data_IF_923235157865
#
_entry.id   IF_923235157865
#
_cell.length_a   1.000
_cell.length_b   1.000
_cell.length_c   1.000
_cell.angle_alpha   90.00
_cell.angle_beta   90.00
_cell.angle_gamma   90.00
#
_symmetry.space_group_name_H-M   'P 1'
#
loop_
_entity.id
_entity.type
_entity.pdbx_description
1 polymer ?
#
# COMPACT_ATOMS: atom_id res chain seq x y z
N UNK A 1 3.89 36.43 -4.20
CA UNK A 1 5.02 35.51 -3.77
C UNK A 1 4.40 33.95 -3.25
N UNK A 2 4.75 32.65 -3.54
CA UNK A 2 3.88 31.93 -3.47
C UNK A 2 5.11 31.31 -2.82
N UNK A 3 4.12 30.52 -1.57
CA UNK A 3 5.66 29.47 -0.75
C UNK A 3 4.99 28.28 -1.20
N UNK A 4 6.16 27.57 -1.79
CA UNK A 4 5.94 26.50 -2.18
C UNK A 4 5.66 25.15 -1.17
N UNK A 5 3.90 24.83 -1.46
CA UNK A 5 3.50 23.73 -0.53
C UNK A 5 4.19 22.17 -1.10
N UNK A 6 5.60 22.49 -1.22
CA UNK A 6 5.88 20.30 -1.25
C UNK A 6 6.22 19.88 -0.41
N UNK A 7 5.85 20.46 0.61
CA UNK A 7 7.12 19.60 2.03
C UNK A 7 5.79 19.11 3.07
N UNK A 8 4.50 18.41 2.64
CA UNK A 8 3.63 17.39 3.06
C UNK A 8 4.25 15.94 3.60
N UNK A 9 4.61 15.51 2.59
CA UNK A 9 5.25 13.93 2.86
C UNK A 9 6.57 14.19 3.75
N UNK A 10 7.14 14.79 3.46
CA UNK A 10 8.91 14.99 3.76
C UNK A 10 8.64 14.81 5.72
N UNK A 11 7.82 15.30 6.50
CA UNK A 11 7.87 15.29 7.71
C UNK A 11 7.41 14.53 8.78
N UNK A 12 6.45 13.44 7.63
CA UNK A 12 5.67 12.07 8.12
C UNK A 12 6.68 11.09 7.98
N UNK A 13 7.77 10.83 7.46
CA UNK A 13 9.01 10.41 7.42
C UNK A 13 10.42 10.74 8.62
N UNK A 14 10.57 11.50 9.15
CA UNK A 14 11.80 11.81 9.96
C UNK A 14 11.27 11.52 11.22
N UNK A 15 10.34 10.79 11.92
CA UNK A 15 10.50 10.71 13.57
C UNK A 15 11.56 9.12 13.15
N UNK A 16 12.53 9.40 14.46
CA UNK A 16 14.22 8.03 14.39
C UNK A 16 12.95 7.02 15.35
N UNK A 17 13.67 5.61 14.98
CA UNK A 17 13.46 4.96 15.88
C UNK A 17 12.86 4.33 17.03
N UNK A 18 11.59 3.68 17.07
CA UNK A 18 11.38 3.19 18.08
C UNK A 18 9.98 2.30 17.72
N UNK A 19 10.68 1.46 17.12
CA UNK A 19 9.31 0.42 16.88
C UNK A 19 7.89 1.04 16.41
N UNK A 20 8.04 2.00 15.21
CA UNK A 20 7.21 2.76 14.98
C UNK A 20 6.33 2.18 14.46
N UNK A 21 4.82 2.52 15.04
CA UNK A 21 3.46 2.25 14.25
C UNK A 21 3.57 2.89 12.72
N UNK A 22 3.45 2.18 11.59
CA UNK A 22 3.63 3.01 10.29
C UNK A 22 2.51 3.73 10.21
N UNK A 23 2.41 5.06 10.38
CA UNK A 23 1.35 6.10 10.66
C UNK A 23 1.58 7.20 9.42
N UNK A 24 0.84 7.27 8.62
CA UNK A 24 0.87 7.59 7.12
C UNK A 24 -0.23 8.57 6.89
N UNK A 25 0.18 10.25 7.22
CA UNK A 25 -0.91 11.49 7.15
C UNK A 25 -1.74 11.34 8.45
N UNK A 26 -1.26 11.02 9.27
CA UNK A 26 -1.73 10.66 11.04
C UNK A 26 -2.69 9.44 10.82
N UNK A 27 -2.76 8.38 9.98
CA UNK A 27 -3.28 7.46 9.83
C UNK A 27 -2.42 6.22 10.50
N UNK A 28 -2.77 5.37 11.10
CA UNK A 28 -1.73 4.43 11.91
C UNK A 28 -2.41 3.04 11.44
N UNK A 29 -1.79 2.40 10.42
CA UNK A 29 -1.69 1.06 10.51
C UNK A 29 -1.91 0.03 11.47
N UNK A 30 -2.91 -1.02 11.50
CA UNK A 30 -3.13 -1.13 12.34
C UNK A 30 -4.60 -1.41 13.54
N UNK A 31 -4.22 0.04 13.79
CA UNK A 31 -5.08 0.69 14.82
C UNK A 31 -6.17 1.69 14.48
N UNK A 32 -5.83 2.61 13.58
CA UNK A 32 -6.91 3.68 12.97
C UNK A 32 -8.33 2.95 13.01
N UNK A 33 -9.12 3.46 13.29
CA UNK A 33 -10.91 3.30 13.21
C UNK A 33 -10.98 3.77 12.14
N UNK A 34 -12.21 3.08 11.48
CA UNK A 34 -12.87 3.97 10.23
C UNK A 34 -13.50 5.04 10.74
N UNK A 35 -13.81 5.26 12.20
CA UNK A 35 -14.99 6.68 12.93
C UNK A 35 -13.38 7.94 12.93
N UNK A 36 -12.34 7.41 13.55
CA UNK A 36 -11.49 8.05 13.62
C UNK A 36 -10.84 8.72 12.10
N UNK A 37 -10.91 8.00 11.10
CA UNK A 37 -10.32 8.13 9.76
C UNK A 37 -11.53 9.34 9.61
N UNK A 38 -12.55 9.26 9.37
CA UNK A 38 -13.94 10.35 9.21
C UNK A 38 -14.06 11.56 9.72
N UNK A 39 -13.01 11.53 10.90
CA UNK A 39 -12.75 12.80 11.55
C UNK A 39 -12.12 13.94 10.90
N UNK A 40 -11.24 13.18 9.89
CA UNK A 40 -9.91 13.37 8.83
C UNK A 40 -10.21 14.12 7.93
N UNK A 41 -10.62 12.68 7.22
CA UNK A 41 -11.31 12.59 5.75
C UNK A 41 -12.20 12.62 5.49
N UNK A 42 -13.18 13.06 4.37
CA UNK A 42 -14.25 12.80 3.72
C UNK A 42 -14.14 11.78 2.92
N UNK A 43 -14.56 10.12 3.32
CA UNK A 43 -14.68 8.68 3.02
C UNK A 43 -15.96 9.08 1.66
N UNK A 44 -15.19 8.77 0.45
CA UNK A 44 -16.39 8.48 -0.56
C UNK A 44 -15.61 7.09 -1.40
N UNK A 45 -17.19 6.53 -2.09
CA UNK A 45 -17.17 5.53 -2.50
C UNK A 45 -17.30 4.02 -1.51
N UNK A 46 -18.24 3.61 -1.09
CA UNK A 46 -18.27 2.21 -0.47
C UNK A 46 -18.68 1.28 -1.58
N UNK A 47 -17.74 0.59 -1.89
CA UNK A 47 -17.63 -0.30 -2.94
C UNK A 47 -17.26 -1.67 -2.23
N UNK A 48 -18.30 -2.62 -2.54
CA UNK A 48 -18.47 -4.35 -1.78
C UNK A 48 -17.72 -4.97 -2.82
N UNK A 49 -16.83 -4.58 -4.14
CA UNK A 49 -16.83 -5.52 -5.14
C UNK A 49 -15.94 -6.68 -4.48
N UNK A 50 -16.35 -7.78 -4.45
CA UNK A 50 -16.05 -9.23 -4.99
C UNK A 50 -14.86 -9.59 -5.31
N UNK A 51 -14.04 -10.04 -5.05
CA UNK A 51 -13.00 -10.62 -5.53
C UNK A 51 -11.53 -10.38 -4.84
N UNK A 52 -11.52 -9.36 -3.80
CA UNK A 52 -10.34 -9.47 -2.55
C UNK A 52 -11.01 -10.37 -1.68
N UNK A 53 -10.63 -11.27 -0.88
CA UNK A 53 -11.06 -12.03 0.44
C UNK A 53 -12.17 -11.08 1.00
N UNK A 54 -13.36 -11.73 1.06
CA UNK A 54 -14.31 -10.80 0.95
C UNK A 54 -14.39 -10.30 2.44
N UNK A 55 -13.95 -9.34 2.94
CA UNK A 55 -14.38 -9.08 4.55
C UNK A 55 -13.70 -7.84 4.72
N UNK A 56 -13.47 -6.91 3.43
CA UNK A 56 -12.80 -5.36 4.41
C UNK A 56 -13.69 -4.66 3.22
N UNK A 57 -14.07 -3.96 3.96
CA UNK A 57 -15.08 -2.33 3.23
C UNK A 57 -13.39 -1.57 2.90
N UNK A 58 -13.64 -0.76 1.93
CA UNK A 58 -12.56 0.06 1.55
C UNK A 58 -13.49 1.34 0.83
N UNK A 59 -12.66 2.44 1.04
CA UNK A 59 -13.57 3.88 1.11
C UNK A 59 -12.27 4.73 0.57
N UNK A 60 -12.16 5.38 -0.84
CA UNK A 60 -11.71 5.92 -1.54
C UNK A 60 -12.05 7.71 -0.76
N UNK A 61 -10.53 7.95 -0.91
CA UNK A 61 -10.09 9.77 -0.56
C UNK A 61 -9.75 10.24 -1.18
N UNK A 62 -10.24 11.46 -1.74
CA UNK A 62 -9.41 12.40 -2.91
C UNK A 62 -7.97 12.81 -2.11
N UNK A 63 -7.30 12.35 -3.63
CA UNK A 63 -5.85 13.40 -3.05
C UNK A 63 -5.47 14.53 -2.23
N UNK A 64 -6.46 15.15 -2.71
CA UNK A 64 -6.54 16.69 -2.38
C UNK A 64 -6.43 16.75 -1.06
N UNK A 65 -6.88 15.78 -0.32
CA UNK A 65 -7.31 15.79 1.19
C UNK A 65 -5.90 15.45 1.90
N UNK A 66 -4.76 15.16 1.75
CA UNK A 66 -3.88 14.37 1.56
C UNK A 66 -2.57 15.57 1.87
N UNK A 67 -2.75 16.81 0.92
CA UNK A 67 -1.98 17.90 0.68
C UNK A 67 -0.50 17.41 0.03
N UNK A 68 -0.63 15.95 -0.65
CA UNK A 68 0.33 15.71 -1.45
C UNK A 68 0.33 15.91 -2.71
N UNK A 69 1.13 16.78 -3.43
CA UNK A 69 1.42 17.06 -5.08
C UNK A 69 1.40 15.76 -5.98
N UNK A 70 -0.02 15.51 -6.87
CA UNK A 70 -0.35 14.61 -7.75
C UNK A 70 -0.65 13.53 -7.45
N UNK A 71 -0.80 13.33 -5.89
CA UNK A 71 -1.68 11.86 -5.50
C UNK A 71 -3.52 12.42 -6.31
N UNK A 72 -3.66 11.24 -6.80
CA UNK A 72 -5.31 10.95 -7.17
C UNK A 72 -6.45 10.84 -6.48
N UNK A 73 -5.93 10.03 -5.44
CA UNK A 73 -6.82 9.34 -4.59
C UNK A 73 -6.04 8.53 -3.37
N UNK A 74 -6.61 8.15 -2.33
CA UNK A 74 -6.04 7.03 -1.59
C UNK A 74 -7.16 5.93 -1.70
N UNK A 75 -7.06 5.08 -1.55
CA UNK A 75 -7.69 3.80 -0.89
C UNK A 75 -7.57 3.29 0.46
N UNK A 76 -8.10 3.22 1.34
CA UNK A 76 -8.33 3.04 2.58
C UNK A 76 -8.77 1.36 2.63
N UNK A 77 -8.54 0.80 3.12
CA UNK A 77 -9.33 -0.66 3.59
C UNK A 77 -8.81 -0.97 4.52
N UNK A 78 -10.67 -1.17 5.24
CA UNK A 78 -10.79 -1.80 6.71
C UNK A 78 -11.25 -3.15 7.10
N UNK A 79 -10.87 -3.91 7.89
CA UNK A 79 -11.37 -5.09 8.58
C UNK A 79 -12.59 -5.41 9.13
N UNK A 80 -13.28 -6.13 9.41
CA UNK A 80 -14.70 -6.40 9.60
C UNK A 80 -15.00 -5.65 11.26
N UNK A 81 -13.61 -5.33 11.89
CA UNK A 81 -13.84 -5.02 12.47
C UNK A 81 -13.53 -3.29 12.85
N UNK A 82 -13.72 -3.01 11.10
CA UNK A 82 -13.78 -1.30 10.94
C UNK A 82 -11.94 -0.85 11.42
N UNK A 83 -11.29 -1.33 11.48
CA UNK A 83 -9.76 -1.30 11.63
C UNK A 83 -9.19 -1.29 10.24
N UNK A 84 -8.41 -0.23 10.36
CA UNK A 84 -7.34 0.29 9.05
C UNK A 84 -6.34 -1.00 8.84
N UNK A 85 -6.42 -1.90 7.65
CA UNK A 85 -5.35 -2.58 7.66
C UNK A 85 -4.05 -2.20 6.43
N UNK A 86 -5.10 -1.33 5.49
CA UNK A 86 -3.98 -1.00 3.96
C UNK A 86 -4.47 0.13 3.75
N UNK A 87 -3.43 0.86 3.24
CA UNK A 87 -3.73 2.20 2.16
C UNK A 87 -3.09 1.95 1.09
N UNK A 88 -3.72 2.38 -0.07
CA UNK A 88 -3.26 2.35 -1.47
C UNK A 88 -3.11 3.69 -1.89
N UNK A 89 -2.13 4.48 -1.77
CA UNK A 89 -1.93 6.08 -2.79
C UNK A 89 -1.76 5.58 -4.58
N UNK A 90 -2.82 5.96 -4.93
CA UNK A 90 -2.40 6.15 -6.31
C UNK A 90 -1.70 7.91 -7.23
N UNK A 91 -1.04 7.40 -7.63
CA UNK A 91 -0.13 8.33 -8.40
C UNK A 91 -0.40 8.61 -9.64
N UNK A 92 -0.41 9.58 -11.21
CA UNK A 92 0.25 9.59 -12.44
C UNK A 92 0.88 8.69 -12.75
N UNK A 93 1.04 7.86 -13.93
CA UNK A 93 2.14 7.11 -14.70
C UNK A 93 3.03 9.02 -14.67
N UNK A 94 4.69 8.18 -13.44
CA UNK A 94 5.60 9.03 -13.88
C UNK A 94 6.73 8.38 -13.40
N UNK A 95 7.65 7.61 -14.46
CA UNK A 95 8.93 7.00 -13.84
C UNK A 95 9.67 7.62 -12.92
N UNK A 96 9.67 9.32 -13.05
CA UNK A 96 10.56 9.94 -12.12
C UNK A 96 9.94 10.02 -10.39
N UNK A 97 8.36 9.87 -10.54
CA UNK A 97 8.00 9.73 -9.39
C UNK A 97 8.35 8.39 -8.99
N UNK A 98 8.06 7.84 -9.29
CA UNK A 98 8.55 6.33 -8.91
C UNK A 98 9.54 5.92 -8.55
N UNK A 99 10.74 6.38 -9.44
CA UNK A 99 12.16 6.51 -8.75
C UNK A 99 12.32 7.49 -7.92
N UNK A 100 12.13 8.55 -7.33
CA UNK A 100 11.56 9.02 -6.12
C UNK A 100 11.32 8.91 -4.80
N UNK A 101 10.09 8.02 -5.14
CA UNK A 101 9.22 6.81 -3.92
C UNK A 101 10.25 5.97 -3.81
N UNK A 102 10.78 5.02 -4.72
CA UNK A 102 11.73 4.30 -4.47
C UNK A 102 12.98 4.29 -3.88
N UNK A 103 13.50 5.70 -4.08
CA UNK A 103 14.62 5.93 -3.40
C UNK A 103 14.26 6.67 -1.75
N UNK A 104 13.25 7.42 -1.48
CA UNK A 104 12.79 7.21 -0.51
C UNK A 104 12.43 6.54 0.86
N UNK A 105 11.51 5.45 0.07
CA UNK A 105 11.31 4.46 0.68
C UNK A 105 12.69 3.51 1.23
N UNK A 106 13.61 3.61 0.24
CA UNK A 106 14.80 2.52 0.50
C UNK A 106 15.62 3.14 1.80
N UNK A 107 15.74 4.23 2.52
CA UNK A 107 16.08 4.97 3.12
C UNK A 107 15.19 4.69 4.58
N UNK A 108 14.33 4.02 4.11
CA UNK A 108 13.58 3.62 5.68
C UNK A 108 13.21 2.38 5.88
N UNK A 109 13.28 1.40 4.80
CA UNK A 109 12.34 0.64 4.75
C UNK A 109 13.67 -0.72 4.40
N UNK A 110 13.79 -2.06 5.00
CA UNK A 110 14.43 -3.04 4.19
C UNK A 110 13.93 -3.37 3.12
N UNK A 111 14.82 -3.33 1.65
CA UNK A 111 13.88 -3.88 0.81
C UNK A 111 13.95 -5.39 0.95
N UNK A 112 12.99 -6.11 0.77
CA UNK A 112 12.66 -7.63 0.27
C UNK A 112 13.64 -7.81 -1.23
N UNK A 113 14.70 -8.40 -1.04
CA UNK A 113 15.28 -8.98 -2.06
C UNK A 113 13.83 -10.17 -3.29
N UNK A 114 14.30 -9.39 -4.11
CA UNK A 114 13.22 -9.89 -5.02
C UNK A 114 14.44 -9.94 -6.51
N UNK A 115 13.75 -10.93 -7.52
CA UNK A 115 14.64 -10.69 -8.51
C UNK A 115 13.64 -9.82 -9.65
N UNK A 116 14.35 -9.08 -10.38
CA UNK A 116 13.72 -8.14 -10.76
C UNK A 116 13.06 -8.24 -11.75
N UNK A 117 11.45 -7.77 -11.73
CA UNK A 117 10.54 -8.08 -12.24
C UNK A 117 10.34 -6.74 -13.77
N UNK A 118 10.54 -6.85 -14.15
CA UNK A 118 9.90 -5.82 -15.83
C UNK A 118 9.56 -6.90 -16.61
N UNK A 119 8.22 -6.63 -17.07
CA UNK A 119 7.49 -7.26 -18.00
C UNK A 119 7.17 -6.26 -19.19
N UNK A 120 7.70 -6.20 -20.51
CA UNK A 120 7.16 -5.81 -21.54
C UNK A 120 6.18 -6.14 -22.02
N UNK A 121 5.10 -6.15 -23.43
CA UNK A 121 5.14 -4.12 -23.44
C UNK A 121 4.76 -3.11 -22.82
N UNK A 122 4.26 -2.99 -21.54
CA UNK A 122 3.41 -2.29 -20.63
C UNK A 122 4.49 -2.05 -19.82
N UNK A 123 5.58 -2.16 -19.78
CA UNK A 123 6.51 -1.93 -18.59
C UNK A 123 5.73 -2.28 -17.08
N UNK A 124 6.47 -2.71 -16.43
CA UNK A 124 6.08 -3.18 -15.33
C UNK A 124 6.86 -2.68 -14.44
N UNK A 125 7.17 -2.03 -13.62
CA UNK A 125 8.37 -1.74 -12.54
C UNK A 125 7.91 -2.06 -11.28
N UNK A 126 8.24 -3.18 -10.01
CA UNK A 126 7.66 -3.60 -8.91
C UNK A 126 8.94 -3.69 -8.21
N UNK A 127 9.13 -2.79 -6.97
CA UNK A 127 9.72 -3.11 -5.60
C UNK A 127 8.94 -2.82 -4.34
N UNK A 128 9.11 -4.14 -3.61
CA UNK A 128 9.01 -4.38 -2.37
C UNK A 128 10.00 -4.00 -1.32
N UNK A 129 9.66 -3.43 0.00
CA UNK A 129 10.33 -3.21 1.15
C UNK A 129 9.37 -3.66 2.44
N UNK A 130 9.86 -3.76 3.54
CA UNK A 130 9.36 -4.44 4.99
C UNK A 130 9.93 -4.28 5.84
N UNK A 131 9.46 -4.10 6.70
CA UNK A 131 10.34 -3.67 8.39
C UNK A 131 9.16 -4.65 9.11
N UNK A 132 9.14 -4.83 10.31
CA UNK A 132 8.34 -5.34 11.20
C UNK A 132 7.25 -5.34 11.64
N UNK A 133 6.35 -4.43 10.94
CA UNK A 133 5.53 -4.35 11.47
C UNK A 133 4.48 -3.92 9.51
N UNK A 134 5.46 -3.71 8.96
CA UNK A 134 4.47 -3.07 7.76
C UNK A 134 5.16 -3.82 6.72
N UNK A 135 4.19 -3.90 5.47
CA UNK A 135 4.66 -4.55 4.21
C UNK A 135 4.71 -3.59 3.38
N UNK A 136 5.78 -3.13 2.04
CA UNK A 136 5.54 -2.22 1.43
C UNK A 136 5.02 -2.48 -0.09
N UNK A 137 4.77 -1.92 -0.96
CA UNK A 137 4.50 -2.57 -2.39
C UNK A 137 4.92 -1.36 -3.28
N UNK A 138 5.51 -0.84 -4.39
CA UNK A 138 5.68 0.37 -5.05
C UNK A 138 5.83 -0.88 -6.77
N UNK A 139 4.65 -0.04 -6.91
CA UNK A 139 4.59 -0.92 -8.13
C UNK A 139 4.23 0.94 -9.32
N UNK A 140 4.67 0.68 -10.66
CA UNK A 140 4.86 1.54 -12.03
C UNK A 140 4.23 0.63 -13.32
N UNK A 141 3.36 1.09 -13.73
CA UNK A 141 2.94 0.64 -14.77
C UNK A 141 2.34 2.15 -15.88
N UNK A 142 2.24 1.32 -17.18
CA UNK A 142 2.21 3.14 -18.10
C UNK A 142 0.36 3.45 -17.73
N UNK A 143 -0.49 3.01 -16.27
CA UNK A 143 -1.69 3.60 -16.24
C UNK A 143 -1.30 4.54 -15.29
N UNK A 144 -0.57 4.20 -13.84
CA UNK A 144 -0.19 4.72 -12.95
C UNK A 144 0.70 3.95 -12.14
N UNK A 145 1.52 5.05 -11.06
CA UNK A 145 1.49 4.38 -9.56
C UNK A 145 0.95 4.13 -8.66
N UNK A 146 1.11 2.35 -8.19
CA UNK A 146 0.29 2.14 -7.17
C UNK A 146 1.61 2.08 -5.85
N UNK A 147 1.30 2.58 -4.75
CA UNK A 147 2.10 2.85 -3.59
C UNK A 147 1.19 2.25 -2.53
N UNK A 148 1.60 1.26 -2.18
CA UNK A 148 0.96 0.04 -1.26
C UNK A 148 1.37 -0.10 0.27
N UNK A 149 0.89 0.38 1.09
CA UNK A 149 1.12 -0.02 2.82
C UNK A 149 0.51 -1.30 3.07
N UNK A 150 0.55 -1.65 3.53
CA UNK A 150 -0.10 -3.09 4.39
C UNK A 150 0.72 -3.65 5.91
N UNK A 151 -0.21 -3.64 6.88
CA UNK A 151 0.19 -3.96 8.19
C UNK A 151 0.35 -5.44 7.92
N UNK A 152 1.56 -6.31 8.72
CA UNK A 152 1.80 -7.64 8.42
C UNK A 152 0.74 -8.45 8.61
N UNK A 153 0.17 -8.41 9.70
CA UNK A 153 -0.63 -9.12 10.21
C UNK A 153 -2.22 -9.14 9.21
N UNK A 154 -2.40 -8.08 8.32
CA UNK A 154 -3.27 -8.77 7.42
C UNK A 154 -3.04 -8.91 5.98
N UNK A 155 -1.28 -8.71 5.52
CA UNK A 155 -0.54 -9.14 5.04
C UNK A 155 -0.90 -10.64 4.75
N UNK A 156 -0.84 -11.35 6.00
CA UNK A 156 -0.24 -12.78 6.10
C UNK A 156 -2.20 -13.26 6.14
N UNK A 157 -2.98 -12.13 6.68
CA UNK A 157 -4.21 -13.04 6.42
C UNK A 157 -4.53 -13.05 4.99
N UNK A 158 -3.87 -11.94 3.72
CA UNK A 158 -4.16 -12.21 2.61
C UNK A 158 -3.09 -13.48 1.87
N UNK A 159 -2.36 -13.73 2.22
CA UNK A 159 -1.44 -15.12 1.69
C UNK A 159 -2.16 -16.24 1.94
N UNK A 160 -2.82 -16.24 3.36
CA UNK A 160 -2.86 -17.64 3.78
C UNK A 160 -3.79 -18.42 2.45
N UNK A 161 -5.11 -17.94 1.96
CA UNK A 161 -5.49 -19.16 1.12
C UNK A 161 -4.79 -19.26 -0.09
N UNK A 162 -3.49 -18.39 -0.77
CA UNK A 162 -2.75 -18.90 -2.07
C UNK A 162 -1.82 -19.90 -1.43
N UNK A 163 -1.48 -19.91 0.25
CA UNK A 163 -0.61 -20.28 0.33
C UNK A 163 -1.26 -22.34 0.39
N UNK A 164 -2.11 -22.29 1.44
CA UNK A 164 -3.08 -23.24 1.39
C UNK A 164 -3.47 -24.12 -0.26
N UNK A 165 -3.68 -22.88 -1.39
CA UNK A 165 -4.19 -23.66 -2.51
C UNK A 165 -2.49 -24.21 -2.85
N UNK A 166 -1.49 -23.63 -2.78
CA UNK A 166 -0.30 -24.63 -3.42
C UNK A 166 0.07 -25.36 -3.00
N UNK A 167 -0.40 -25.37 -1.25
CA UNK A 167 -0.03 -27.09 -0.92
C UNK A 167 -0.82 -27.86 -1.24
N UNK A 168 -1.76 -27.48 -1.38
CA UNK A 168 -2.61 -29.07 -2.22
C UNK A 168 -2.86 -28.96 -3.61
N UNK A 169 -1.85 -27.98 -4.31
CA UNK A 169 -1.22 -28.56 -5.74
C UNK A 169 0.00 -29.24 -5.80
N UNK A 170 0.80 -29.07 -4.70
CA UNK A 170 2.31 -29.87 -4.61
C UNK A 170 2.02 -31.41 -3.88
N UNK A 171 0.71 -31.24 -3.22
CA UNK A 171 0.03 -32.39 -2.90
C UNK A 171 -0.31 -33.83 -3.52
N UNK A 172 -0.85 -32.98 -5.25
CA UNK A 172 -1.24 -33.61 -5.99
C UNK A 172 -0.56 -34.57 -6.67
N UNK A 173 -0.92 -36.26 -6.56
CA UNK A 173 0.17 -37.17 -7.68
C UNK A 173 0.51 -36.79 -8.88
N UNK A 174 2.10 -36.24 -8.52
CA UNK A 174 2.46 -36.07 -10.32
C UNK A 174 1.79 -37.39 -11.26
N UNK A 175 1.32 -37.42 -12.70
CA UNK A 175 0.85 -38.05 -13.40
C UNK A 175 2.30 -38.71 -14.51
N UNK A 176 2.50 -39.72 -13.95
CA UNK A 176 3.98 -40.56 -14.27
C UNK A 176 3.52 -40.42 -16.11
N UNK A 177 4.73 -39.82 -16.92
CA UNK A 177 4.52 -39.72 -18.32
C UNK A 177 4.25 -40.75 -19.20
#
# INVERSE_FOLDING_TARGET
MNIIKTFALLLCLLNPLAQAETTLFGLTLGKSTRQEVEQSYTLQDKNTASGLPDSWNYYRVSGEQFNEPLLKHATLYFDNTQTLGRINFTFPSSLEKYKALEEQLSRQYPRIKMAPFVSEPLRLDKTEFQNDTTHIRLEYNVYNILLSFTDLKYRAIEKKPIAELKALEANKPKKEP
#
